data_IF_071692701257
#
_entry.id   IF_071692701257
#
_cell.length_a   1.000
_cell.length_b   1.000
_cell.length_c   1.000
_cell.angle_alpha   90.00
_cell.angle_beta   90.00
_cell.angle_gamma   90.00
#
_symmetry.space_group_name_H-M   'P 1'
#
loop_
_entity.id
_entity.type
_entity.pdbx_description
1 polymer ?
#
# COMPACT_ATOMS: atom_id res chain seq x y z
N UNK A 1 -35.35 14.85 -7.26
CA UNK A 1 -34.25 13.96 -7.20
C UNK A 1 -33.18 13.71 -8.53
N UNK A 2 -33.72 13.67 -9.67
CA UNK A 2 -33.55 13.15 -10.95
C UNK A 2 -32.11 14.29 -11.43
N UNK A 3 -32.69 15.63 -11.00
CA UNK A 3 -31.60 17.35 -11.31
C UNK A 3 -30.83 16.69 -10.20
N UNK A 4 -30.39 16.42 -9.14
CA UNK A 4 -29.35 16.04 -8.49
C UNK A 4 -29.08 14.75 -9.03
N UNK A 5 -29.39 13.80 -9.19
CA UNK A 5 -28.66 12.54 -9.68
C UNK A 5 -28.01 12.87 -10.60
N UNK A 6 -28.43 13.67 -12.05
CA UNK A 6 -28.00 14.24 -13.14
C UNK A 6 -26.61 15.19 -13.03
N UNK A 7 -26.91 16.22 -12.02
CA UNK A 7 -25.98 16.82 -11.12
C UNK A 7 -24.58 16.03 -10.82
N UNK A 8 -24.50 14.89 -10.35
CA UNK A 8 -23.91 13.96 -9.61
C UNK A 8 -23.16 13.34 -10.49
N UNK A 9 -23.58 12.71 -11.93
CA UNK A 9 -23.38 12.33 -13.12
C UNK A 9 -22.23 13.32 -13.65
N UNK A 10 -23.07 14.35 -13.86
CA UNK A 10 -22.11 15.19 -14.02
C UNK A 10 -20.58 16.02 -14.01
N UNK A 11 -20.90 15.53 -13.06
CA UNK A 11 -19.43 16.03 -11.49
C UNK A 11 -18.55 15.01 -12.16
N UNK A 12 -18.36 14.19 -12.67
CA UNK A 12 -17.18 12.99 -12.42
C UNK A 12 -17.38 12.66 -14.31
N UNK A 13 -17.63 13.24 -14.76
CA UNK A 13 -17.45 13.44 -16.33
C UNK A 13 -17.18 14.81 -17.00
N UNK A 14 -15.95 15.22 -17.51
CA UNK A 14 -15.01 16.19 -17.92
C UNK A 14 -13.85 16.24 -19.22
N UNK A 15 -13.46 16.97 -19.36
CA UNK A 15 -12.28 17.42 -20.60
C UNK A 15 -11.65 17.80 -20.20
N UNK A 16 -10.19 17.66 -19.76
CA UNK A 16 -8.77 18.69 -19.78
C UNK A 16 -7.71 19.14 -20.44
N UNK A 17 -7.89 19.88 -21.39
CA UNK A 17 -6.81 19.87 -21.80
C UNK A 17 -5.41 20.32 -21.66
N UNK A 18 -4.60 20.47 -22.26
CA UNK A 18 -2.88 20.07 -21.75
C UNK A 18 -1.78 19.03 -22.48
N UNK A 19 -1.19 19.10 -21.89
CA UNK A 19 0.22 18.53 -22.59
C UNK A 19 0.39 17.04 -21.27
N UNK A 20 -0.06 15.79 -21.89
CA UNK A 20 -0.41 14.90 -21.64
C UNK A 20 0.36 13.55 -21.81
N UNK A 21 0.99 13.22 -20.93
CA UNK A 21 1.87 11.79 -21.08
C UNK A 21 1.61 10.77 -19.64
N UNK A 22 2.11 9.51 -20.43
CA UNK A 22 1.61 8.47 -20.28
C UNK A 22 2.09 7.28 -20.99
N UNK A 23 2.08 6.17 -20.09
CA UNK A 23 3.17 4.84 -20.52
C UNK A 23 1.69 4.41 -21.35
N UNK A 24 2.12 4.44 -22.94
CA UNK A 24 1.65 2.83 -23.65
C UNK A 24 2.08 1.37 -23.48
N UNK A 25 3.57 1.26 -22.72
CA UNK A 25 3.96 -0.16 -22.61
C UNK A 25 4.71 0.28 -21.92
N UNK A 26 5.65 -0.97 -20.85
CA UNK A 26 6.33 -0.91 -20.12
C UNK A 26 7.59 -0.34 -20.50
N UNK A 27 7.82 0.10 -21.56
CA UNK A 27 9.33 0.89 -22.48
C UNK A 27 8.71 1.86 -23.50
N UNK A 28 7.72 2.92 -23.25
CA UNK A 28 7.37 3.59 -24.63
C UNK A 28 6.06 4.62 -23.59
N UNK A 29 6.64 5.78 -23.53
CA UNK A 29 6.06 7.07 -23.12
C UNK A 29 5.39 7.91 -24.81
N UNK A 30 3.67 8.03 -24.29
CA UNK A 30 3.54 8.72 -25.78
C UNK A 30 3.49 10.09 -24.55
N UNK A 31 3.34 11.20 -25.34
CA UNK A 31 3.19 12.91 -25.36
C UNK A 31 2.29 13.13 -25.86
N UNK A 32 1.07 13.63 -25.72
CA UNK A 32 0.49 14.50 -26.67
C UNK A 32 -0.39 16.25 -25.99
N UNK A 33 -0.03 17.11 -26.83
CA UNK A 33 -1.02 18.66 -26.53
C UNK A 33 -2.40 18.18 -27.36
N UNK A 34 -3.31 18.16 -25.92
CA UNK A 34 -4.13 17.53 -27.06
C UNK A 34 -5.01 17.10 -25.35
N UNK A 35 -6.40 16.82 -24.99
CA UNK A 35 -7.60 16.43 -24.91
C UNK A 35 -7.45 15.15 -23.89
N UNK A 36 -7.46 15.05 -22.74
CA UNK A 36 -8.16 13.28 -22.31
C UNK A 36 -9.55 13.87 -21.83
N UNK A 37 -9.92 13.00 -21.93
CA UNK A 37 -11.69 13.21 -21.56
C UNK A 37 -12.40 11.66 -20.57
N UNK A 38 -12.41 12.08 -19.06
CA UNK A 38 -13.05 11.54 -18.02
C UNK A 38 -14.84 11.09 -18.31
N UNK A 39 -14.81 10.16 -18.60
CA UNK A 39 -16.73 9.51 -18.37
C UNK A 39 -16.68 8.72 -17.38
N UNK A 40 -17.91 9.33 -16.19
CA UNK A 40 -17.96 8.12 -15.09
C UNK A 40 -16.58 7.63 -14.00
N UNK A 41 -15.75 8.72 -13.89
CA UNK A 41 -14.89 8.62 -13.33
C UNK A 41 -13.78 7.89 -13.83
N UNK A 42 -13.95 7.36 -15.12
CA UNK A 42 -12.57 6.74 -15.84
C UNK A 42 -12.68 7.56 -17.04
N UNK A 43 -11.19 7.17 -17.62
CA UNK A 43 -10.95 7.38 -18.75
C UNK A 43 -11.10 7.31 -20.23
N UNK A 44 -11.97 8.02 -21.06
CA UNK A 44 -12.48 7.64 -21.81
C UNK A 44 -11.58 7.10 -23.31
N UNK A 45 -10.64 8.57 -23.27
CA UNK A 45 -9.09 8.63 -24.35
C UNK A 45 -8.58 9.86 -23.90
N UNK A 46 -7.34 9.61 -24.84
CA UNK A 46 -6.50 11.02 -25.38
C UNK A 46 -6.37 10.58 -26.61
N UNK A 47 -6.88 12.67 -27.44
CA UNK A 47 -7.23 13.25 -27.92
C UNK A 47 -6.20 14.16 -28.77
N UNK A 48 -6.01 14.08 -30.11
CA UNK A 48 -5.32 15.39 -30.56
C UNK A 48 -6.26 16.84 -30.67
N UNK A 49 -7.02 16.18 -31.19
CA UNK A 49 -8.31 17.20 -31.55
C UNK A 49 -9.38 17.57 -30.88
N UNK A 50 -9.80 18.22 -30.53
CA UNK A 50 -11.24 18.50 -29.53
C UNK A 50 -11.86 17.52 -29.89
N UNK A 51 -12.60 16.32 -29.08
CA UNK A 51 -13.37 14.85 -28.98
C UNK A 51 -15.27 15.54 -29.02
N UNK A 52 -15.36 15.75 -30.73
CA UNK A 52 -16.66 16.53 -30.84
C UNK A 52 -17.89 16.35 -29.72
N UNK A 53 -17.72 14.48 -29.80
CA UNK A 53 -18.94 13.52 -29.23
C UNK A 53 -19.29 13.90 -27.58
N UNK A 54 -18.16 14.67 -27.07
CA UNK A 54 -18.05 15.07 -25.80
C UNK A 54 -18.09 16.31 -25.51
N UNK A 55 -18.73 17.36 -26.57
CA UNK A 55 -18.69 19.09 -26.48
C UNK A 55 -19.82 19.00 -24.97
N UNK A 56 -20.56 18.40 -24.74
CA UNK A 56 -21.47 18.94 -23.79
C UNK A 56 -21.09 18.50 -22.17
N UNK A 57 -19.68 17.96 -22.36
CA UNK A 57 -18.92 17.75 -21.00
C UNK A 57 -18.58 19.26 -20.20
N UNK A 58 -18.50 19.39 -19.41
CA UNK A 58 -17.40 20.60 -18.19
C UNK A 58 -15.97 19.99 -19.30
N UNK A 59 -15.32 21.74 -19.61
CA UNK A 59 -14.18 21.63 -20.61
C UNK A 59 -13.23 22.76 -19.18
N UNK A 60 -12.25 22.16 -19.44
CA UNK A 60 -11.20 23.04 -18.60
C UNK A 60 -9.93 22.96 -19.22
N UNK A 61 -9.25 23.95 -19.79
CA UNK A 61 -8.02 24.63 -20.33
C UNK A 61 -7.12 25.04 -19.50
N UNK A 62 -5.96 23.67 -19.00
CA UNK A 62 -5.33 23.84 -18.39
C UNK A 62 -4.03 24.29 -18.98
N UNK A 63 -4.02 24.62 -20.03
CA UNK A 63 -2.93 25.40 -21.16
C UNK A 63 -1.74 24.87 -20.90
N UNK A 64 -0.31 25.24 -20.43
CA UNK A 64 0.83 24.12 -20.29
C UNK A 64 1.22 23.46 -19.56
N UNK A 65 -0.06 22.83 -18.74
CA UNK A 65 0.10 21.97 -17.71
C UNK A 65 0.38 21.13 -18.27
N UNK A 66 1.43 19.98 -17.62
CA UNK A 66 1.35 19.01 -17.63
C UNK A 66 0.73 17.30 -16.91
N UNK A 67 0.12 17.04 -17.90
CA UNK A 67 -1.13 15.80 -17.54
C UNK A 67 -0.46 14.50 -17.81
N UNK A 68 -0.45 13.72 -16.18
CA UNK A 68 0.00 12.67 -15.99
C UNK A 68 -0.79 11.41 -15.46
N UNK A 69 -0.82 10.56 -15.10
CA UNK A 69 -1.63 9.05 -14.27
C UNK A 69 -1.10 9.86 -12.44
N UNK A 70 -2.26 9.46 -12.01
CA UNK A 70 -1.65 9.58 -10.64
C UNK A 70 -1.08 8.64 -10.17
N UNK A 71 -0.40 9.19 -9.20
CA UNK A 71 0.86 7.69 -8.82
C UNK A 71 0.10 7.26 -7.40
N UNK A 72 0.78 6.14 -7.46
CA UNK A 72 -0.12 4.58 -6.60
C UNK A 72 1.36 4.90 -5.62
N UNK A 73 0.88 4.55 -4.37
CA UNK A 73 1.90 4.32 -2.99
C UNK A 73 1.45 2.91 -2.86
N UNK A 74 2.59 1.55 -3.05
CA UNK A 74 1.83 0.48 -2.59
C UNK A 74 2.19 0.05 -1.24
N UNK A 75 3.11 0.83 -0.32
CA UNK A 75 3.34 0.53 0.80
C UNK A 75 3.72 2.18 1.54
N UNK A 76 2.62 2.06 2.64
CA UNK A 76 2.84 3.37 3.39
C UNK A 76 2.06 3.04 4.83
N UNK A 77 3.06 3.12 6.18
CA UNK A 77 2.17 3.48 7.20
C UNK A 77 1.98 4.86 8.15
N UNK A 78 0.73 4.95 7.91
CA UNK A 78 -0.35 6.32 8.44
C UNK A 78 0.71 6.43 9.62
N UNK A 79 0.55 5.39 10.75
CA UNK A 79 0.95 5.71 12.00
C UNK A 79 2.48 6.36 12.70
N UNK A 80 3.15 6.21 11.60
CA UNK A 80 4.73 6.52 11.68
C UNK A 80 4.48 7.94 10.76
N UNK A 81 3.92 8.56 10.18
CA UNK A 81 4.08 9.95 9.62
C UNK A 81 4.27 10.97 10.88
N UNK A 82 4.03 11.12 11.94
CA UNK A 82 4.45 11.96 12.77
C UNK A 82 6.36 11.74 13.08
N UNK A 83 7.13 10.81 12.69
CA UNK A 83 8.10 10.80 12.98
C UNK A 83 8.96 10.53 11.66
N UNK A 84 8.52 10.41 10.59
CA UNK A 84 9.22 10.30 9.34
C UNK A 84 10.80 11.47 9.29
N UNK A 85 11.73 10.69 8.78
CA UNK A 85 13.10 11.49 8.71
C UNK A 85 14.16 10.94 10.33
N UNK A 86 13.27 10.50 11.22
CA UNK A 86 13.92 10.42 12.55
C UNK A 86 14.35 9.06 12.79
N UNK A 87 15.59 8.58 13.41
CA UNK A 87 16.32 7.74 13.73
C UNK A 87 16.96 7.01 12.19
N UNK A 88 17.29 7.86 12.06
CA UNK A 88 17.92 6.94 10.16
C UNK A 88 19.27 6.52 10.10
N UNK A 89 19.53 6.58 11.32
CA UNK A 89 21.46 6.23 11.59
C UNK A 89 21.02 4.72 12.31
N UNK A 90 19.55 4.28 12.71
CA UNK A 90 19.86 2.93 13.29
C UNK A 90 19.24 1.96 11.87
N UNK A 91 19.95 0.32 12.41
CA UNK A 91 18.97 -0.85 11.16
C UNK A 91 17.47 -1.21 12.36
N UNK A 92 17.02 -1.75 11.26
CA UNK A 92 15.47 -2.11 11.44
C UNK A 92 15.18 -2.31 12.92
N UNK A 93 15.58 -3.32 13.12
CA UNK A 93 15.02 -3.97 14.31
C UNK A 93 15.43 -2.87 15.55
N UNK A 94 16.25 -1.91 15.66
CA UNK A 94 16.56 -1.37 16.54
C UNK A 94 15.33 0.15 16.60
N UNK A 95 15.72 0.49 15.36
CA UNK A 95 14.40 1.39 14.67
C UNK A 95 13.19 1.13 14.96
N UNK A 96 12.70 -0.25 14.88
CA UNK A 96 11.71 -0.57 15.31
C UNK A 96 11.03 0.01 16.73
N UNK A 97 12.02 -0.61 17.55
CA UNK A 97 11.77 -0.68 19.00
C UNK A 97 12.09 1.02 20.11
N UNK A 98 12.93 1.46 19.50
CA UNK A 98 13.31 3.18 19.65
C UNK A 98 12.33 3.90 19.31
N UNK A 99 12.22 3.89 17.53
CA UNK A 99 10.74 5.00 16.76
C UNK A 99 10.08 4.94 16.71
N UNK A 100 9.49 3.28 15.81
CA UNK A 100 8.12 2.66 16.33
C UNK A 100 7.42 2.18 16.44
N UNK A 101 7.34 1.81 17.29
CA UNK A 101 6.24 0.74 18.25
C UNK A 101 6.10 2.08 19.46
N UNK A 102 6.73 2.97 19.67
CA UNK A 102 6.53 3.82 21.06
C UNK A 102 5.15 5.13 20.13
N UNK A 103 5.82 5.38 18.88
CA UNK A 103 4.71 5.95 18.16
C UNK A 103 3.38 5.62 17.86
N UNK A 104 3.31 4.09 17.23
CA UNK A 104 2.53 3.75 17.22
C UNK A 104 1.61 3.23 18.46
N UNK A 105 2.06 2.91 19.81
CA UNK A 105 1.31 2.57 20.51
C UNK A 105 0.57 4.15 21.13
N UNK A 106 0.63 4.66 20.88
CA UNK A 106 -0.21 6.26 21.05
C UNK A 106 -1.31 6.25 20.67
N UNK A 107 -1.64 6.06 19.32
CA UNK A 107 -2.75 5.45 18.50
C UNK A 107 -3.63 4.39 19.45
N UNK A 108 -3.50 4.31 20.81
CA UNK A 108 -4.47 3.73 21.89
C UNK A 108 -5.39 4.83 22.28
N UNK A 109 -5.04 6.50 22.04
CA UNK A 109 -5.59 7.59 22.09
C UNK A 109 -6.45 7.82 20.93
N UNK A 110 -7.90 7.66 20.79
CA UNK A 110 -8.67 8.46 19.55
C UNK A 110 -8.57 9.92 19.49
N UNK A 111 -8.05 10.98 20.50
CA UNK A 111 -7.79 12.23 20.07
C UNK A 111 -6.86 12.18 19.38
N UNK A 112 -5.44 11.35 19.47
CA UNK A 112 -4.26 11.37 19.45
C UNK A 112 -4.34 11.24 17.43
N UNK A 113 -4.96 9.67 17.97
CA UNK A 113 -5.11 9.06 16.42
C UNK A 113 -5.87 10.14 15.19
N UNK A 114 -7.05 10.68 15.97
CA UNK A 114 -7.66 11.86 14.73
C UNK A 114 -6.76 12.72 14.57
N UNK A 115 -5.94 13.26 15.40
CA UNK A 115 -5.47 14.84 15.07
C UNK A 115 -4.17 14.13 14.62
N UNK A 116 -3.39 12.97 14.34
CA UNK A 116 -2.30 12.75 13.81
C UNK A 116 -2.84 12.10 12.20
N UNK A 117 -3.78 11.29 12.08
CA UNK A 117 -4.10 11.12 11.25
C UNK A 117 -5.00 12.31 9.69
N UNK A 118 -5.47 13.11 11.05
CA UNK A 118 -5.68 14.30 9.98
C UNK A 118 -5.02 14.61 9.06
N UNK A 119 -3.55 14.75 9.69
CA UNK A 119 -2.59 16.13 8.75
C UNK A 119 -1.79 14.92 7.95
N UNK A 120 -1.90 13.32 8.26
CA UNK A 120 -1.37 12.37 7.04
C UNK A 120 -2.68 12.63 5.79
N UNK A 121 -3.71 12.37 6.15
CA UNK A 121 -4.86 12.56 4.99
C UNK A 121 -4.81 13.72 4.37
N UNK A 122 -4.65 15.09 5.01
CA UNK A 122 -4.79 16.00 4.44
C UNK A 122 -3.14 16.61 3.43
N UNK A 123 -1.72 15.86 3.93
CA UNK A 123 -0.60 15.78 3.26
C UNK A 123 -1.24 14.78 1.91
N UNK A 124 -1.47 13.70 2.30
CA UNK A 124 -1.74 12.26 0.91
C UNK A 124 -2.96 13.00 0.00
N UNK A 125 -3.58 13.87 0.44
CA UNK A 125 -4.49 14.62 -0.42
C UNK A 125 -4.18 15.25 -1.49
N UNK A 126 -3.09 16.11 -1.22
CA UNK A 126 -2.42 17.43 -1.41
C UNK A 126 -0.62 16.51 -2.47
N UNK A 127 -0.96 15.96 -1.92
CA UNK A 127 0.27 14.71 -2.64
C UNK A 127 -0.36 14.35 -3.87
N UNK A 128 1.04 13.90 -4.92
CA UNK A 128 0.61 13.35 -6.56
C UNK A 128 -0.09 12.07 -6.39
N UNK A 129 -0.12 11.25 -5.48
CA UNK A 129 -0.47 10.17 -4.95
C UNK A 129 -2.26 9.83 -4.50
N UNK A 130 -2.53 8.87 -5.96
CA UNK A 130 -4.14 8.95 -6.39
C UNK A 130 -4.54 7.61 -5.76
N UNK A 131 -3.88 6.84 -5.42
CA UNK A 131 -4.06 5.46 -4.66
C UNK A 131 -2.78 5.22 -3.88
N UNK A 132 -3.27 4.59 -2.41
CA UNK A 132 -2.18 3.57 -1.48
C UNK A 132 -2.78 3.02 -1.25
N UNK A 133 -1.71 1.68 -0.45
CA UNK A 133 -1.86 0.51 0.34
C UNK A 133 -1.24 1.34 1.68
N UNK A 134 -2.28 1.36 2.58
CA UNK A 134 -1.50 2.09 4.15
C UNK A 134 -1.74 1.20 5.50
N UNK A 135 -0.52 0.93 5.73
CA UNK A 135 -1.00 0.15 7.46
C UNK A 135 -1.38 1.17 8.20
N UNK A 136 -2.66 0.76 9.16
CA UNK A 136 -2.72 1.87 9.91
C UNK A 136 -2.15 1.27 11.66
N UNK A 137 -2.88 0.65 12.77
CA UNK A 137 -2.48 -0.01 14.29
C UNK A 137 -3.30 -1.13 14.44
N UNK A 138 -2.85 -1.63 15.44
CA UNK A 138 -3.38 -2.89 15.72
C UNK A 138 -5.15 -2.18 16.35
N UNK A 139 -5.10 -0.86 17.14
CA UNK A 139 -6.48 -0.26 17.32
C UNK A 139 -7.50 -0.23 16.70
N UNK A 140 -8.10 -0.68 16.58
CA UNK A 140 -9.69 -0.54 15.94
C UNK A 140 -10.39 0.26 15.75
N UNK A 141 -10.36 1.06 16.36
CA UNK A 141 -11.29 2.44 16.72
C UNK A 141 -10.30 3.36 15.72
N UNK A 142 -8.84 3.58 15.88
CA UNK A 142 -7.99 4.22 14.93
C UNK A 142 -7.90 3.90 14.05
N UNK A 143 -8.22 2.94 13.34
CA UNK A 143 -8.10 2.43 12.41
C UNK A 143 -9.63 3.05 11.00
N UNK A 144 -10.72 2.55 12.04
CA UNK A 144 -11.67 3.23 11.52
C UNK A 144 -11.46 4.71 11.50
N UNK A 145 -10.91 6.01 12.19
CA UNK A 145 -10.72 7.16 12.27
C UNK A 145 -9.63 7.60 10.78
N UNK A 146 -8.92 6.50 10.76
CA UNK A 146 -8.34 6.70 9.68
C UNK A 146 -8.94 6.42 8.13
N UNK A 147 -9.77 5.21 8.21
CA UNK A 147 -11.03 4.95 7.15
C UNK A 147 -11.76 6.62 6.62
N UNK A 148 -12.24 6.44 7.65
CA UNK A 148 -13.20 7.80 7.59
C UNK A 148 -12.49 9.19 6.88
N UNK A 149 -11.03 9.25 7.49
CA UNK A 149 -10.62 10.53 6.97
C UNK A 149 -10.16 10.40 5.29
N UNK A 150 -9.40 9.31 4.90
CA UNK A 150 -9.04 8.67 3.67
C UNK A 150 -10.23 8.42 2.64
N UNK A 151 -11.17 8.37 3.19
CA UNK A 151 -12.89 8.36 2.50
C UNK A 151 -13.02 9.63 2.04
N UNK A 152 -12.88 10.96 2.68
CA UNK A 152 -12.73 12.19 3.01
C UNK A 152 -11.90 12.97 1.98
N UNK A 153 -10.67 12.43 1.87
CA UNK A 153 -10.15 12.66 0.68
C UNK A 153 -10.24 12.67 -0.89
N UNK A 154 -11.08 11.55 -0.41
CA UNK A 154 -11.29 11.03 -2.72
C UNK A 154 -10.41 10.26 -3.08
N UNK A 155 -9.18 10.16 -2.46
CA UNK A 155 -8.55 8.81 -2.74
C UNK A 155 -8.58 7.44 -2.94
N UNK A 156 -8.21 6.68 -3.53
CA UNK A 156 -8.71 5.05 -3.94
C UNK A 156 -7.77 4.19 -2.75
N UNK A 157 -8.06 3.98 -1.68
CA UNK A 157 -6.77 3.25 -0.59
C UNK A 157 -7.44 2.35 -0.20
N UNK A 158 -6.62 1.03 0.31
CA UNK A 158 -6.63 0.15 0.88
C UNK A 158 -6.23 0.26 2.05
N UNK A 159 -6.60 0.48 3.28
CA UNK A 159 -6.70 0.10 4.51
C UNK A 159 -6.41 -0.96 5.58
N UNK A 160 -5.59 -1.28 6.34
CA UNK A 160 -4.91 -2.62 7.44
C UNK A 160 -5.06 -2.36 8.26
N UNK A 161 -5.71 -2.87 9.26
CA UNK A 161 -5.65 -2.89 10.85
C UNK A 161 -4.30 -3.64 11.07
N UNK A 162 -3.54 -3.59 11.84
CA UNK A 162 -2.22 -4.43 11.81
C UNK A 162 -2.63 -5.53 12.89
N UNK A 163 -2.03 -6.82 12.41
CA UNK A 163 -2.54 -7.78 13.05
C UNK A 163 -0.86 -8.63 13.96
N UNK A 164 -0.97 -8.77 15.00
CA UNK A 164 0.42 -8.87 15.82
C UNK A 164 0.24 -9.52 17.47
N UNK A 165 0.43 -10.86 17.60
CA UNK A 165 0.16 -11.27 18.44
C UNK A 165 1.35 -12.13 19.42
N UNK A 166 2.47 -11.49 18.94
CA UNK A 166 3.81 -12.43 19.40
C UNK A 166 4.73 -11.06 18.98
N UNK A 167 6.08 -11.11 19.88
CA UNK A 167 7.34 -10.51 19.60
C UNK A 167 6.97 -8.73 19.43
N UNK A 168 6.09 -8.24 19.90
CA UNK A 168 6.08 -7.10 19.76
C UNK A 168 5.86 -6.13 21.51
N UNK A 169 6.02 -5.00 21.99
CA UNK A 169 5.89 -4.73 22.84
C UNK A 169 4.51 -4.67 23.44
N UNK A 170 4.37 -4.68 25.06
CA UNK A 170 2.90 -4.76 25.58
C UNK A 170 2.07 -4.04 25.36
N UNK A 171 1.93 -2.94 25.16
CA UNK A 171 1.16 -1.91 24.45
C UNK A 171 0.86 -1.89 23.15
N UNK A 172 1.75 -2.92 22.02
CA UNK A 172 1.06 -3.50 20.59
C UNK A 172 0.71 -4.94 20.45
N UNK A 173 1.20 -5.83 21.47
CA UNK A 173 1.14 -7.34 21.55
C UNK A 173 -0.40 -7.41 21.51
N UNK A 174 -1.18 -8.06 20.88
CA UNK A 174 -2.40 -8.36 20.65
C UNK A 174 -2.59 -9.74 21.73
N UNK A 175 -3.35 -9.64 22.67
CA UNK A 175 -3.79 -10.84 23.82
C UNK A 175 -3.56 -12.35 23.53
N UNK A 176 -3.81 -12.49 22.52
CA UNK A 176 -4.17 -13.71 21.86
C UNK A 176 -4.27 -13.53 20.08
N UNK A 177 -3.63 -14.75 19.78
CA UNK A 177 -4.51 -14.95 17.73
C UNK A 177 -5.71 -14.82 17.83
N UNK A 178 -6.78 -15.31 18.94
CA UNK A 178 -8.28 -15.63 18.92
C UNK A 178 -8.61 -13.63 19.16
N UNK A 179 -8.02 -13.17 19.89
CA UNK A 179 -8.56 -11.79 20.01
C UNK A 179 -8.25 -10.75 18.81
N UNK A 180 -6.90 -11.11 18.13
CA UNK A 180 -6.26 -10.14 16.94
C UNK A 180 -7.54 -10.57 15.54
N UNK A 181 -7.96 -11.98 15.21
CA UNK A 181 -8.63 -12.51 14.64
C UNK A 181 -10.03 -11.90 14.95
N UNK A 182 -10.62 -11.92 16.53
CA UNK A 182 -11.90 -11.21 16.59
C UNK A 182 -11.64 -9.72 16.45
N UNK A 183 -10.95 -9.38 16.48
CA UNK A 183 -11.35 -7.93 16.48
C UNK A 183 -11.02 -7.56 14.91
N UNK A 184 -9.96 -7.98 14.45
CA UNK A 184 -10.38 -8.03 12.42
C UNK A 184 -11.52 -8.39 12.22
N UNK A 185 -12.14 -9.28 12.59
CA UNK A 185 -13.39 -9.50 11.78
C UNK A 185 -14.55 -8.66 12.06
N UNK A 186 -14.70 -8.00 13.06
CA UNK A 186 -15.34 -7.25 14.12
C UNK A 186 -15.28 -5.93 13.58
N UNK A 187 -13.86 -5.21 13.34
CA UNK A 187 -13.49 -4.53 12.58
C UNK A 187 -14.09 -4.63 10.80
N UNK A 188 -13.59 -5.55 10.18
CA UNK A 188 -14.42 -5.63 9.07
C UNK A 188 -16.04 -5.55 8.79
N UNK A 189 -16.96 -6.36 9.87
CA UNK A 189 -18.39 -6.33 9.71
C UNK A 189 -18.94 -4.85 10.09
N UNK A 190 -18.32 -4.20 11.20
CA UNK A 190 -18.34 -2.86 11.37
C UNK A 190 -18.58 -1.99 9.80
N UNK A 191 -16.97 -1.53 9.03
CA UNK A 191 -16.87 -0.90 8.27
C UNK A 191 -17.77 -1.29 6.94
N UNK A 192 -18.13 -2.34 7.15
CA UNK A 192 -19.17 -3.43 5.59
C UNK A 192 -19.99 -2.21 4.94
N UNK A 193 -20.16 -1.78 3.76
CA UNK A 193 -20.47 -0.98 2.84
C UNK A 193 -20.28 0.59 3.53
N UNK A 194 -19.75 1.11 4.54
CA UNK A 194 -19.28 2.01 4.78
C UNK A 194 -18.93 2.85 4.21
N UNK A 195 -17.90 2.25 3.10
CA UNK A 195 -16.60 3.30 2.12
C UNK A 195 -17.11 3.01 0.69
N UNK A 196 -17.25 3.54 -0.11
CA UNK A 196 -16.79 3.73 -1.67
C UNK A 196 -15.43 3.25 -1.91
N UNK A 197 -14.52 4.14 -1.50
CA UNK A 197 -12.93 4.07 -1.96
C UNK A 197 -12.07 3.88 -1.56
N UNK A 198 -12.15 3.90 0.09
CA UNK A 198 -11.35 3.17 1.04
C UNK A 198 -11.83 2.01 1.52
N UNK A 199 -11.24 0.86 1.28
CA UNK A 199 -11.44 -0.35 1.27
C UNK A 199 -10.70 -1.44 2.62
N UNK A 200 -10.86 -2.01 3.05
CA UNK A 200 -10.06 -2.84 4.40
C UNK A 200 -8.81 -3.86 3.14
N UNK A 201 -7.98 -4.06 4.03
CA UNK A 201 -6.83 -5.46 3.46
C UNK A 201 -6.56 -5.94 5.05
N UNK A 202 -6.09 -7.01 4.64
CA UNK A 202 -5.70 -7.91 5.80
C UNK A 202 -3.69 -7.52 5.76
N UNK A 203 -3.68 -7.14 7.33
CA UNK A 203 -2.41 -6.95 7.28
C UNK A 203 -1.57 -7.97 8.58
N UNK A 204 -1.43 -8.93 8.42
CA UNK A 204 0.12 -9.38 9.32
C UNK A 204 0.87 -9.02 9.34
N UNK A 205 1.25 -8.21 10.24
CA UNK A 205 3.03 -6.73 10.17
C UNK A 205 3.66 -7.35 9.08
N UNK A 206 4.41 -9.17 9.71
CA UNK A 206 5.27 -9.71 9.67
C UNK A 206 5.34 -10.96 10.24
N UNK A 207 6.04 -12.15 9.69
CA UNK A 207 5.96 -13.23 10.30
C UNK A 207 6.65 -13.42 12.08
N UNK A 208 7.67 -12.48 12.06
CA UNK A 208 7.82 -12.68 13.22
C UNK A 208 6.81 -11.73 14.50
N UNK A 209 6.23 -11.07 13.93
CA UNK A 209 4.87 -11.00 15.18
C UNK A 209 3.51 -11.32 14.91
N UNK A 210 3.78 -12.06 13.61
CA UNK A 210 2.63 -13.25 13.76
C UNK A 210 2.47 -14.54 14.09
N UNK A 211 1.97 -14.99 15.09
CA UNK A 211 1.83 -16.87 15.38
C UNK A 211 1.11 -17.61 13.80
N UNK A 212 1.27 -18.96 14.31
CA UNK A 212 0.97 -19.79 12.96
C UNK A 212 -0.58 -19.64 13.31
N UNK A 213 -1.26 -19.71 14.76
CA UNK A 213 -2.49 -20.06 14.91
C UNK A 213 -3.42 -18.49 14.44
N UNK A 214 -2.47 -17.32 14.21
CA UNK A 214 -3.15 -15.89 13.93
C UNK A 214 -2.99 -15.92 12.57
N UNK A 215 -1.83 -16.39 11.94
CA UNK A 215 -1.98 -16.50 10.34
C UNK A 215 -2.99 -17.72 9.58
N UNK A 216 -3.56 -18.78 10.20
CA UNK A 216 -4.53 -19.41 9.94
C UNK A 216 -6.32 -18.49 10.20
N UNK A 217 -6.31 -18.00 11.16
CA UNK A 217 -7.43 -17.45 11.59
C UNK A 217 -7.83 -16.36 10.24
N UNK A 218 -6.47 -15.45 10.07
CA UNK A 218 -6.69 -14.45 8.92
C UNK A 218 -6.69 -15.47 7.58
N UNK A 219 -6.08 -16.38 7.01
CA UNK A 219 -6.70 -17.14 6.20
C UNK A 219 -8.16 -17.43 6.06
N UNK A 220 -8.78 -17.59 6.92
CA UNK A 220 -10.44 -18.16 7.09
C UNK A 220 -11.37 -16.83 6.97
N UNK A 221 -10.46 -15.51 7.61
CA UNK A 221 -10.77 -14.24 7.22
C UNK A 221 -10.85 -13.91 5.94
N UNK A 222 -9.74 -13.79 5.30
CA UNK A 222 -9.14 -13.54 4.03
C UNK A 222 -10.37 -14.62 3.12
N UNK A 223 -10.72 -15.76 3.32
CA UNK A 223 -11.50 -16.58 2.30
C UNK A 223 -12.85 -15.97 2.35
N UNK A 224 -13.33 -15.48 3.40
CA UNK A 224 -14.55 -15.36 3.80
C UNK A 224 -15.15 -13.99 3.59
N UNK A 225 -14.29 -12.92 3.19
CA UNK A 225 -14.58 -11.84 2.70
C UNK A 225 -13.46 -11.24 1.80
N UNK A 226 -13.12 -12.73 1.15
CA UNK A 226 -12.32 -12.58 -0.36
C UNK A 226 -11.56 -11.06 -0.53
N UNK A 227 -10.83 -10.40 0.90
CA UNK A 227 -9.82 -9.46 0.71
C UNK A 227 -8.34 -9.59 0.42
N UNK A 228 -7.78 -8.38 -0.02
CA UNK A 228 -6.22 -8.25 -0.54
C UNK A 228 -5.95 -8.56 0.93
N UNK A 229 -4.28 -9.29 0.84
CA UNK A 229 -3.05 -8.56 1.77
C UNK A 229 -2.29 -8.01 1.55
N UNK A 230 -1.62 -7.40 2.49
CA UNK A 230 -0.13 -6.93 2.64
C UNK A 230 0.64 -7.55 3.86
N UNK A 231 1.92 -7.26 3.54
CA UNK A 231 3.44 -7.43 4.39
C UNK A 231 4.25 -6.97 4.19
N UNK A 232 5.43 -7.26 5.37
CA UNK A 232 6.96 -6.97 4.37
C UNK A 232 7.70 -8.79 4.45
N UNK A 233 8.22 -8.81 3.60
CA UNK A 233 8.96 -9.93 3.28
C UNK A 233 10.82 -9.35 2.86
N UNK A 234 11.07 -10.45 3.31
CA UNK A 234 12.85 -10.12 3.19
C UNK A 234 13.48 -8.97 3.06
N UNK A 235 13.39 -8.10 4.03
CA UNK A 235 13.70 -6.58 3.78
C UNK A 235 15.03 -6.87 4.29
N UNK A 236 15.80 -7.40 5.71
CA UNK A 236 16.43 -7.29 6.36
C UNK A 236 17.41 -8.55 6.77
N UNK A 237 18.70 -8.63 6.77
CA UNK A 237 19.38 -10.07 6.64
C UNK A 237 18.60 -10.65 8.41
N UNK A 238 18.95 -10.03 9.40
CA UNK A 238 18.64 -10.15 10.64
C UNK A 238 16.88 -10.45 10.93
N UNK A 239 15.77 -9.93 10.07
CA UNK A 239 15.04 -10.34 10.27
C UNK A 239 14.86 -11.34 9.21
N UNK A 240 15.46 -12.10 8.14
CA UNK A 240 15.52 -13.42 7.98
C UNK A 240 15.67 -14.57 8.64
N UNK A 241 16.81 -14.18 9.51
CA UNK A 241 17.54 -15.33 10.23
C UNK A 241 16.58 -15.53 11.52
N UNK A 242 15.80 -14.22 11.77
CA UNK A 242 14.42 -14.01 13.07
C UNK A 242 13.55 -14.83 12.57
N UNK A 243 12.95 -15.00 11.09
CA UNK A 243 12.52 -15.61 10.55
C UNK A 243 12.58 -17.00 10.18
N UNK A 244 14.05 -17.56 10.24
CA UNK A 244 14.48 -19.35 9.76
C UNK A 244 14.50 -19.76 11.36
N UNK A 245 14.77 -18.84 12.77
CA UNK A 245 14.51 -19.36 13.99
C UNK A 245 13.07 -19.72 14.23
N UNK A 246 12.33 -18.94 14.06
CA UNK A 246 10.72 -18.85 14.25
C UNK A 246 9.89 -20.09 13.80
N UNK A 247 10.62 -20.20 12.25
CA UNK A 247 10.27 -20.97 11.34
C UNK A 247 10.77 -21.86 10.63
N UNK A 248 11.04 -23.13 11.35
CA UNK A 248 12.52 -24.13 11.02
C UNK A 248 11.65 -25.01 9.95
N UNK A 249 10.28 -24.94 9.92
CA UNK A 249 9.79 -25.92 8.77
C UNK A 249 9.90 -24.97 7.44
N UNK A 250 9.88 -23.82 7.50
CA UNK A 250 10.09 -23.00 5.83
C UNK A 250 10.84 -22.67 5.35
N UNK A 251 11.21 -23.14 3.98
CA UNK A 251 11.99 -23.36 3.28
C UNK A 251 13.00 -21.92 3.05
N UNK A 252 12.15 -21.40 3.06
CA UNK A 252 12.53 -19.31 3.18
C UNK A 252 11.21 -18.70 3.63
N UNK A 253 11.36 -17.42 3.94
CA UNK A 253 10.77 -16.62 4.35
C UNK A 253 9.45 -16.60 3.53
N UNK A 254 9.11 -16.36 2.41
CA UNK A 254 7.90 -16.34 2.15
C UNK A 254 7.06 -17.45 1.91
N UNK A 255 7.79 -18.45 1.97
CA UNK A 255 7.08 -20.10 2.55
C UNK A 255 6.14 -19.91 3.29
N UNK A 256 6.83 -19.37 4.64
CA UNK A 256 5.55 -19.27 6.43
C UNK A 256 4.68 -18.53 5.86
N UNK A 257 4.35 -17.74 4.14
CA UNK A 257 3.27 -17.38 3.86
C UNK A 257 2.13 -17.71 3.48
N UNK A 258 2.94 -18.47 2.43
CA UNK A 258 2.36 -19.54 1.52
C UNK A 258 1.80 -20.60 2.02
N UNK A 259 2.27 -21.27 3.48
CA UNK A 259 1.43 -22.60 4.03
C UNK A 259 0.30 -21.94 4.87
N UNK A 260 0.19 -20.95 4.77
CA UNK A 260 -1.34 -20.29 5.18
C UNK A 260 -2.36 -19.76 4.49
N UNK A 261 -1.92 -19.88 2.87
CA UNK A 261 -2.42 -19.50 1.55
C UNK A 261 -2.50 -17.85 1.33
N UNK A 262 -1.80 -17.49 2.09
CA UNK A 262 -1.73 -15.47 2.24
C UNK A 262 -0.49 -15.28 1.47
N UNK A 263 0.18 -15.73 0.22
CA UNK A 263 1.15 -15.15 -0.19
C UNK A 263 0.57 -15.64 -1.69
N UNK A 264 -0.23 -14.70 -2.20
CA UNK A 264 -0.82 -14.79 -3.37
C UNK A 264 -1.88 -15.77 -3.53
N UNK A 265 -2.13 -16.37 -5.22
CA UNK A 265 -2.70 -17.55 -5.36
C UNK A 265 -2.42 -17.97 -7.19
N UNK A 266 -1.69 -19.24 -7.14
CA UNK A 266 -1.16 -19.37 -8.67
C UNK A 266 -2.31 -19.86 -9.84
N UNK A 267 -3.57 -19.48 -9.27
CA UNK A 267 -4.90 -19.57 -10.28
C UNK A 267 -5.10 -18.26 -10.64
N UNK A 268 -4.34 -17.13 -11.48
CA UNK A 268 -4.42 -15.77 -12.04
C UNK A 268 -5.76 -15.67 -12.52
N UNK A 269 -6.51 -16.39 -13.02
CA UNK A 269 -7.96 -16.54 -13.57
C UNK A 269 -8.75 -16.37 -12.24
N UNK A 270 -8.58 -16.67 -10.89
CA UNK A 270 -9.87 -16.66 -9.84
C UNK A 270 -9.47 -15.07 -9.40
N UNK A 271 -10.64 -14.23 -8.76
CA UNK A 271 -10.81 -13.40 -8.27
C UNK A 271 -9.82 -13.01 -6.83
N UNK A 272 -8.88 -14.01 -6.30
CA UNK A 272 -8.46 -14.45 -5.29
C UNK A 272 -7.20 -13.82 -5.38
N UNK A 273 -7.01 -13.73 -4.16
CA UNK A 273 -6.03 -12.85 -3.25
C UNK A 273 -5.05 -12.44 -4.06
N UNK A 274 -5.11 -11.20 -4.04
CA UNK A 274 -3.85 -10.09 -4.10
C UNK A 274 -2.83 -9.45 -3.43
N UNK A 275 -1.86 -9.90 -3.31
CA UNK A 275 -0.81 -9.73 -1.67
C UNK A 275 -0.21 -8.80 -2.17
N UNK A 276 0.02 -7.96 -1.27
CA UNK A 276 1.22 -6.99 -1.67
C UNK A 276 2.40 -7.54 -0.83
N UNK A 277 3.61 -7.25 -0.97
CA UNK A 277 5.25 -7.78 -0.18
C UNK A 277 6.30 -6.40 -0.33
N UNK A 278 6.30 -5.53 1.06
CA UNK A 278 6.78 -4.82 1.34
C UNK A 278 8.58 -5.16 0.78
N UNK A 279 9.32 -4.54 0.62
CA UNK A 279 10.94 -4.54 0.28
C UNK A 279 10.96 -5.50 -0.71
N UNK A 280 11.31 -6.81 -0.59
CA UNK A 280 12.16 -8.04 -1.45
C UNK A 280 13.18 -7.92 -1.67
N UNK A 281 13.82 -7.56 -0.50
CA UNK A 281 15.45 -7.07 -0.80
C UNK A 281 16.53 -8.07 -1.00
N UNK A 282 16.33 -9.60 -0.01
CA UNK A 282 16.95 -10.36 0.30
C UNK A 282 16.07 -12.04 -0.07
N UNK A 283 15.32 -11.53 -1.46
CA UNK A 283 14.66 -12.68 -1.35
C UNK A 283 15.43 -14.19 -2.17
N UNK A 284 15.24 -14.79 -2.09
CA UNK A 284 16.24 -15.95 -2.75
C UNK A 284 15.38 -16.12 -3.86
N UNK A 285 16.07 -17.17 -4.72
CA UNK A 285 15.73 -17.66 -6.00
C UNK A 285 14.33 -18.19 -6.38
N UNK A 286 14.02 -19.40 -5.19
CA UNK A 286 12.62 -20.02 -4.85
C UNK A 286 12.11 -19.46 -4.49
N UNK A 287 11.99 -18.03 -3.66
CA UNK A 287 11.07 -17.43 -3.48
C UNK A 287 11.23 -16.20 -3.78
N UNK A 288 11.59 -15.24 -5.34
CA UNK A 288 11.34 -15.02 -6.02
C UNK A 288 10.05 -15.93 -7.36
N UNK A 289 11.09 -17.05 -7.01
CA UNK A 289 10.03 -17.92 -8.44
C UNK A 289 8.70 -18.14 -7.48
N UNK A 290 8.33 -18.09 -6.44
CA UNK A 290 6.65 -18.51 -5.73
C UNK A 290 6.27 -17.23 -6.09
N UNK A 291 6.48 -15.92 -5.52
CA UNK A 291 6.20 -15.02 -5.68
C UNK A 291 5.49 -14.27 -6.98
N UNK A 292 6.64 -14.90 -8.10
CA UNK A 292 6.16 -14.84 -9.59
C UNK A 292 4.78 -15.72 -10.03
N UNK A 293 4.62 -16.99 -9.90
CA UNK A 293 3.82 -17.96 -9.69
C UNK A 293 2.69 -17.63 -9.09
N UNK A 294 2.59 -17.23 -7.89
CA UNK A 294 1.28 -16.57 -7.00
C UNK A 294 0.98 -15.13 -7.39
N UNK A 295 1.82 -14.32 -8.65
CA UNK A 295 1.45 -13.18 -9.28
C UNK A 295 1.66 -12.31 -7.63
N UNK A 296 2.21 -12.27 -6.61
CA UNK A 296 2.44 -11.60 -5.50
C UNK A 296 2.95 -9.78 -6.29
N UNK A 297 2.82 -9.03 -5.77
CA UNK A 297 3.12 -7.61 -6.61
C UNK A 297 4.25 -7.30 -5.18
N UNK A 298 4.92 -6.73 -5.79
CA UNK A 298 6.23 -6.43 -5.08
C UNK A 298 6.25 -4.43 -4.65
N UNK A 299 5.91 -4.58 -3.47
CA UNK A 299 6.32 -2.81 -3.03
C UNK A 299 7.69 -2.34 -3.06
N UNK A 300 8.28 -1.80 -4.15
CA UNK A 300 10.07 -1.40 -3.84
C UNK A 300 10.11 0.16 -3.32
N UNK A 301 10.63 -0.10 -1.72
CA UNK A 301 10.59 1.05 -1.05
C UNK A 301 11.88 1.82 -0.99
N UNK A 302 12.26 2.33 -1.98
CA UNK A 302 13.98 2.21 -2.29
C UNK A 302 14.60 3.61 -1.03
N UNK A 303 13.86 4.15 -0.89
CA UNK A 303 14.39 5.20 0.17
C UNK A 303 14.46 4.27 1.69
N UNK A 304 13.44 3.77 2.20
CA UNK A 304 13.54 3.30 3.33
C UNK A 304 14.50 1.91 3.52
N UNK A 305 14.49 1.30 2.38
CA UNK A 305 15.54 0.01 2.25
C UNK A 305 17.53 0.69 2.41
N UNK A 306 17.21 2.21 2.02
CA UNK A 306 18.67 2.93 2.19
C UNK A 306 18.83 3.10 3.74
N UNK A 307 17.77 4.20 3.66
CA UNK A 307 17.98 4.36 5.50
C UNK A 307 18.26 3.50 6.48
N UNK A 308 17.56 2.44 6.73
CA UNK A 308 17.76 1.52 7.61
C UNK A 308 18.44 0.43 7.37
N UNK A 309 19.64 0.88 6.35
CA UNK A 309 20.93 0.05 6.17
C UNK A 309 20.35 -1.68 5.47
N UNK A 310 18.80 -1.72 4.66
CA UNK A 310 18.04 -2.98 4.66
C UNK A 310 18.78 -3.45 3.13
N UNK A 311 19.45 -2.90 2.27
CA UNK A 311 20.09 -2.94 1.58
C UNK A 311 19.57 -2.67 -0.06
N UNK A 312 19.58 -2.91 -1.11
CA UNK A 312 19.78 -3.02 -2.96
C UNK A 312 18.78 -4.07 -3.06
N UNK A 313 17.53 -3.90 -3.47
CA UNK A 313 16.57 -4.68 -3.72
C UNK A 313 16.30 -4.94 -5.56
N UNK A 314 16.90 -6.26 -5.86
CA UNK A 314 17.02 -6.37 -7.47
C UNK A 314 16.30 -6.45 -8.27
N UNK A 315 15.77 -5.12 -8.73
CA UNK A 315 14.21 -4.71 -9.45
C UNK A 315 14.91 -4.55 -10.79
N UNK A 316 16.09 -4.81 -11.29
CA UNK A 316 16.14 -5.04 -12.63
C UNK A 316 16.06 -6.51 -12.73
N UNK A 317 16.33 -7.72 -12.06
CA UNK A 317 15.99 -9.22 -11.76
C UNK A 317 14.29 -9.41 -11.68
N UNK A 318 13.90 -8.16 -10.78
CA UNK A 318 12.32 -8.42 -10.85
C UNK A 318 11.66 -8.06 -12.43
N UNK A 319 11.85 -7.07 -12.90
CA UNK A 319 10.97 -6.32 -14.15
C UNK A 319 11.70 -7.18 -15.32
N UNK A 320 12.77 -7.95 -15.69
CA UNK A 320 13.38 -9.21 -16.41
C UNK A 320 12.41 -10.32 -16.10
N UNK A 321 11.73 -10.75 -15.16
CA UNK A 321 11.01 -11.65 -14.82
C UNK A 321 9.52 -11.18 -15.26
N UNK A 322 9.19 -10.11 -15.33
CA UNK A 322 7.90 -9.45 -15.75
C UNK A 322 7.42 -9.84 -14.09
N UNK A 323 7.42 -9.73 -13.22
CA UNK A 323 7.08 -9.48 -11.97
C UNK A 323 6.14 -8.35 -11.73
N UNK A 324 5.06 -8.21 -11.38
CA UNK A 324 4.86 -7.73 -10.66
C UNK A 324 5.05 -6.54 -9.68
N UNK A 325 5.33 -5.07 -9.80
CA UNK A 325 6.28 -4.33 -8.98
C UNK A 325 5.97 -3.08 -9.57
N UNK A 326 6.20 -2.21 -8.04
CA UNK A 326 5.94 -0.92 -8.04
C UNK A 326 6.44 -0.01 -6.75
N UNK A 327 6.50 0.98 -6.57
CA UNK A 327 7.03 1.70 -5.60
C UNK A 327 5.92 1.70 -4.24
N UNK A 328 6.77 2.01 -3.25
CA UNK A 328 6.03 2.40 -2.01
C UNK A 328 7.04 3.53 -1.33
N UNK A 329 6.25 4.46 -0.94
CA UNK A 329 7.20 5.45 0.05
C UNK A 329 7.65 4.73 1.57
N UNK A 330 7.22 3.68 1.97
CA UNK A 330 7.24 3.35 3.10
C UNK A 330 7.84 4.33 4.47
N UNK A 331 7.06 4.98 4.17
CA UNK A 331 6.81 6.44 5.85
C UNK A 331 6.68 5.49 7.10
N UNK A 332 7.44 5.28 8.01
CA UNK A 332 8.99 6.40 8.45
C UNK A 332 9.85 6.35 8.33
N UNK A 333 10.16 5.06 7.34
CA UNK A 333 11.56 4.26 7.38
C UNK A 333 11.84 5.10 5.95
N UNK A 334 11.21 5.69 4.76
CA UNK A 334 11.28 6.69 3.96
C UNK A 334 10.70 7.60 4.66
N UNK A 335 11.38 8.98 4.56
CA UNK A 335 12.02 10.33 5.12
C UNK A 335 10.23 11.12 4.56
N UNK A 336 9.60 11.06 3.51
CA UNK A 336 8.81 11.38 2.71
C UNK A 336 7.77 10.76 1.80
N UNK A 337 6.30 10.89 1.83
CA UNK A 337 4.85 10.66 1.02
C UNK A 337 5.22 10.79 -0.68
N UNK A 338 6.25 11.79 -0.64
CA UNK A 338 6.01 11.60 -2.33
C UNK A 338 6.72 10.68 -3.12
N UNK A 339 6.21 9.97 -4.01
CA UNK A 339 6.35 9.28 -5.09
C UNK A 339 7.07 9.61 -5.82
N UNK A 340 6.76 10.76 -6.21
CA UNK A 340 8.31 11.57 -7.19
C UNK A 340 9.40 11.28 -6.53
N UNK A 341 9.92 11.71 -5.06
CA UNK A 341 11.02 10.96 -4.53
C UNK A 341 11.36 9.67 -4.49
N UNK A 342 10.31 8.98 -4.37
CA UNK A 342 10.77 7.40 -4.59
C UNK A 342 11.71 6.85 -5.62
N UNK A 343 10.96 7.81 -6.87
CA UNK A 343 11.13 7.61 -8.16
C UNK A 343 12.63 7.48 -8.15
N UNK A 344 13.31 8.81 -7.89
CA UNK A 344 14.55 9.63 -7.44
C UNK A 344 15.57 8.54 -6.96
N UNK A 345 14.83 8.01 -6.12
CA UNK A 345 15.92 6.97 -5.30
C UNK A 345 15.87 6.26 -5.64
N UNK A 346 14.61 5.29 -6.75
CA UNK A 346 14.69 4.19 -7.07
C UNK A 346 15.71 4.14 -8.29
N UNK A 347 15.77 5.70 -8.66
CA UNK A 347 16.97 5.78 -10.35
C UNK A 347 18.15 5.44 -9.86
N UNK A 348 18.03 6.39 -8.47
CA UNK A 348 19.81 6.29 -7.76
C UNK A 348 20.30 4.91 -7.46
N UNK A 349 19.22 4.59 -6.39
CA UNK A 349 20.20 2.68 -6.64
C UNK A 349 20.44 1.96 -7.23
N UNK A 350 19.44 1.93 -8.18
CA UNK A 350 19.35 1.00 -9.46
C UNK A 350 20.79 1.04 -10.31
N UNK A 351 21.96 2.22 -9.69
CA UNK A 351 23.15 2.95 -10.88
C UNK A 351 24.04 2.46 -9.54
N UNK A 352 24.01 1.76 -8.55
CA UNK A 352 25.28 1.22 -7.50
C UNK A 352 24.98 -0.43 -7.63
#
# INVERSE_FOLDING_TARGET
>A
DEILVERIVKMNSFILKGNICYSISKTELKTVSGYIVCMDGKCAGVFEKFPEKYKDLEFRDLKDKLIIPGMVDLHIHAPQYAFRGMGMDYELIEWLNTQTFPEEAKYKDADYAKKAYTIFADNMKNSATTRACIFATRHRQATEILMDLMEETGLVTYVGKINMDRSAPDELVEESADMSAFNTFGWINDIAGKYKRTKPILTPRFIPSCTDDLMDQLREIQRTYNLPVQSHLSENKGEIEWVRELRPDSAFYGDSYDKHDLFGDENLDSEKVNTVMAHCVWSSDEEVKLMRENGVFIAHCPASNINLTSGIAPVRKYLDLDMKIGLGSDVAGGQTESIFRAITDAIGVSKM
#
